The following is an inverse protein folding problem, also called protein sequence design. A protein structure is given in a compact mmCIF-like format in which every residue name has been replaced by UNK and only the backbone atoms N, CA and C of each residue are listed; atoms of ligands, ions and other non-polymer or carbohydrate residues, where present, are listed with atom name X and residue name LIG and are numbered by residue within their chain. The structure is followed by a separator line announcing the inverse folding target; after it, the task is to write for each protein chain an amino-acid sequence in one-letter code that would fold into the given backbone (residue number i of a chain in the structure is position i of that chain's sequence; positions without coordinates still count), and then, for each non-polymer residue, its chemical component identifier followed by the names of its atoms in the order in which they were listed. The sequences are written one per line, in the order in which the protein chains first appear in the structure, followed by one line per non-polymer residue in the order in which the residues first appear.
data_IF_646923173102
#
_entry.id   IF_646923173102
#
_cell.length_a   1.000
_cell.length_b   1.000
_cell.length_c   1.000
_cell.angle_alpha   90.00
_cell.angle_beta   90.00
_cell.angle_gamma   90.00
#
_symmetry.space_group_name_H-M   'P 1'
#
loop_
_entity.id
_entity.type
_entity.pdbx_description
1 polymer ?
#
# COMPACT_ATOMS: atom_id res chain seq x y z
N UNK A 1 8.01 -0.66 -19.28
CA UNK A 1 6.85 0.03 -18.88
C UNK A 1 6.13 -0.46 -17.89
N UNK A 2 6.14 -0.71 -16.40
CA UNK A 2 4.63 -0.97 -15.83
C UNK A 2 3.93 -0.27 -15.70
N UNK A 3 2.62 -0.65 -15.48
CA UNK A 3 1.82 0.30 -15.08
C UNK A 3 1.15 -0.44 -13.66
N UNK A 4 0.98 0.60 -13.10
CA UNK A 4 0.24 0.07 -11.37
C UNK A 4 -0.75 1.33 -12.09
N UNK A 5 -1.82 0.88 -11.15
CA UNK A 5 -3.36 1.43 -11.08
C UNK A 5 -3.74 1.36 -9.72
N UNK A 6 -3.67 2.66 -9.00
CA UNK A 6 -4.36 2.64 -6.93
C UNK A 6 -5.88 2.99 -7.61
N UNK A 7 -6.61 2.73 -6.84
CA UNK A 7 -8.17 3.50 -6.49
C UNK A 7 -7.88 3.55 -4.87
N UNK A 8 -9.12 4.51 -4.81
CA UNK A 8 -9.09 5.09 -3.48
C UNK A 8 -9.83 4.43 -2.59
N UNK A 9 -9.19 3.62 -1.38
CA UNK A 9 -10.09 3.15 -0.72
C UNK A 9 -11.13 3.87 0.33
N UNK A 10 -12.57 3.39 -0.01
CA UNK A 10 -13.88 3.80 0.28
C UNK A 10 -14.30 4.20 1.68
N UNK A 11 -13.50 5.30 2.44
CA UNK A 11 -13.97 6.11 3.16
C UNK A 11 -13.91 7.30 3.50
N UNK A 12 -15.06 7.56 3.28
CA UNK A 12 -15.19 9.24 3.94
C UNK A 12 -14.53 10.72 2.69
N UNK A 13 -15.03 11.36 2.05
CA UNK A 13 -14.98 12.63 1.27
C UNK A 13 -13.32 13.55 1.64
N UNK A 14 -12.55 13.31 0.93
CA UNK A 14 -11.52 14.29 1.28
C UNK A 14 -11.86 16.06 0.59
N UNK A 15 -11.43 16.96 1.03
CA UNK A 15 -11.88 18.11 0.07
C UNK A 15 -11.05 18.54 -1.15
N UNK A 16 -11.38 19.62 -1.75
CA UNK A 16 -10.66 19.55 -3.10
C UNK A 16 -9.82 20.34 -3.41
N UNK A 17 -8.58 19.84 -2.71
CA UNK A 17 -7.15 20.44 -3.44
C UNK A 17 -6.38 18.63 -3.40
N UNK A 18 -6.79 18.57 -4.98
CA UNK A 18 -6.11 18.05 -5.70
C UNK A 18 -5.50 16.79 -5.51
N UNK A 19 -5.92 15.90 -4.17
CA UNK A 19 -5.76 15.53 -3.08
C UNK A 19 -5.51 13.69 -2.96
N UNK A 20 -3.84 13.84 -3.43
CA UNK A 20 -3.19 12.07 -3.90
C UNK A 20 -3.43 11.76 -2.21
N UNK A 21 -3.20 12.10 -0.95
CA UNK A 21 -3.48 11.95 0.44
C UNK A 21 -4.71 11.09 0.51
N UNK A 22 -4.38 10.42 1.31
CA UNK A 22 -5.20 9.18 1.85
C UNK A 22 -4.63 7.48 1.48
N UNK A 23 -5.86 7.04 1.82
CA UNK A 23 -5.38 5.12 1.65
C UNK A 23 -5.93 5.08 0.25
N UNK A 24 -5.04 4.31 -0.44
CA UNK A 24 -5.21 3.61 -2.04
C UNK A 24 -4.94 2.05 -1.73
N UNK A 25 -5.72 1.77 -3.06
CA UNK A 25 -5.41 0.02 -2.94
C UNK A 25 -5.07 0.06 -4.17
N UNK A 26 -4.17 -1.03 -4.60
CA UNK A 26 -3.57 -1.82 -6.14
C UNK A 26 -4.89 -2.39 -6.67
N UNK A 27 -5.07 -2.15 -7.66
CA UNK A 27 -6.51 -2.18 -8.42
C UNK A 27 -5.77 -3.24 -9.99
N UNK A 28 -4.40 -2.60 -9.93
CA UNK A 28 -4.03 -3.38 -10.91
C UNK A 28 -2.89 -3.49 -11.76
N UNK A 29 -1.65 -4.05 -11.46
CA UNK A 29 -0.25 -4.04 -11.75
C UNK A 29 -0.08 -5.64 -12.99
N UNK A 30 1.25 -5.22 -13.55
CA UNK A 30 2.07 -6.04 -14.34
C UNK A 30 3.17 -6.47 -14.24
N UNK A 31 3.42 -5.10 -13.02
CA UNK A 31 5.11 -5.76 -12.18
C UNK A 31 5.66 -7.03 -11.77
N UNK A 32 6.73 -7.76 -12.66
CA UNK A 32 6.77 -8.85 -11.79
C UNK A 32 6.91 -9.23 -10.69
N UNK A 33 7.73 -8.12 -9.85
CA UNK A 33 8.36 -8.00 -8.60
C UNK A 33 6.99 -8.08 -7.31
N UNK A 34 6.37 -7.42 -8.07
CA UNK A 34 4.94 -6.92 -6.91
C UNK A 34 3.90 -8.33 -7.19
N UNK A 35 3.90 -9.13 -8.54
CA UNK A 35 3.17 -10.40 -8.58
C UNK A 35 3.73 -11.35 -7.94
N UNK A 36 5.14 -11.25 -7.84
CA UNK A 36 5.72 -12.22 -7.04
C UNK A 36 5.72 -12.06 -5.69
N UNK A 37 4.89 -11.14 -5.19
CA UNK A 37 4.39 -11.19 -3.61
C UNK A 37 3.10 -11.97 -3.44
N UNK A 38 3.65 -13.50 -3.05
CA UNK A 38 2.13 -14.20 -2.70
C UNK A 38 2.38 -14.84 -1.02
N UNK A 39 3.47 -14.16 -0.44
CA UNK A 39 3.72 -14.67 0.78
C UNK A 39 4.03 -15.92 0.97
N UNK A 40 4.36 -16.53 1.68
CA UNK A 40 5.08 -17.98 2.49
C UNK A 40 4.05 -18.92 2.69
N UNK A 41 4.37 -20.15 3.27
CA UNK A 41 4.03 -21.34 3.84
C UNK A 41 2.68 -20.92 4.82
N UNK A 42 2.93 -19.91 5.69
CA UNK A 42 1.93 -20.17 6.87
C UNK A 42 0.98 -18.53 6.38
N UNK A 43 1.28 -17.39 5.64
CA UNK A 43 0.87 -16.50 5.21
C UNK A 43 0.83 -16.63 3.86
N UNK A 44 -0.46 -15.54 3.43
CA UNK A 44 -1.07 -15.37 2.29
C UNK A 44 -0.87 -14.15 1.97
N UNK A 45 -0.71 -13.37 0.94
CA UNK A 45 -0.91 -11.99 0.46
C UNK A 45 -2.58 -11.89 0.50
N UNK A 46 -3.23 -10.86 1.02
CA UNK A 46 -4.58 -10.40 0.65
C UNK A 46 -4.87 -9.12 0.55
N UNK A 47 -3.81 -8.27 0.24
CA UNK A 47 -4.00 -6.95 0.12
C UNK A 47 -2.85 -6.08 -0.21
N UNK A 48 -2.65 -4.84 -1.36
CA UNK A 48 -1.44 -4.04 -1.65
C UNK A 48 -2.13 -3.52 -1.88
N UNK A 49 -1.49 -2.05 -0.64
CA UNK A 49 -2.15 -0.54 -0.59
C UNK A 49 -0.67 0.14 -0.83
N UNK A 50 -0.95 1.35 -0.66
CA UNK A 50 -0.50 2.62 -0.51
C UNK A 50 -1.24 3.88 0.20
N UNK A 51 -0.71 3.93 1.13
CA UNK A 51 -0.89 5.16 2.22
C UNK A 51 -0.07 6.76 1.73
N UNK A 52 -0.73 7.37 1.65
CA UNK A 52 0.02 8.79 1.35
C UNK A 52 -0.50 10.25 2.26
N UNK A 53 0.33 10.02 3.41
CA UNK A 53 0.69 11.46 4.16
C UNK A 53 1.31 12.92 3.29
N UNK A 54 0.33 13.30 3.04
CA UNK A 54 0.94 15.21 2.05
C UNK A 54 1.43 15.76 3.32
N UNK A 55 0.76 15.79 4.35
CA UNK A 55 1.80 16.60 5.38
C UNK A 55 3.08 16.01 5.70
N UNK A 56 3.35 15.41 5.74
CA UNK A 56 4.21 14.77 6.10
C UNK A 56 5.53 14.46 4.76
N UNK A 57 5.18 14.54 3.81
CA UNK A 57 6.08 13.83 2.77
C UNK A 57 6.44 12.52 2.74
N UNK A 58 5.23 11.67 3.26
CA UNK A 58 5.54 10.51 3.26
C UNK A 58 4.54 9.41 2.74
N UNK A 59 4.88 8.33 1.95
CA UNK A 59 4.33 7.33 1.61
C UNK A 59 4.63 6.07 1.99
N UNK A 60 3.93 5.07 2.44
CA UNK A 60 3.84 3.81 3.15
C UNK A 60 3.50 2.80 1.83
N UNK A 61 3.92 1.97 1.68
CA UNK A 61 3.20 0.92 0.46
C UNK A 61 2.84 -0.44 1.85
N UNK A 62 1.93 -0.73 1.93
CA UNK A 62 1.00 -1.73 2.88
C UNK A 62 0.86 -3.13 1.81
N UNK A 63 1.44 -3.56 2.47
CA UNK A 63 1.01 -5.33 2.21
C UNK A 63 0.33 -6.06 3.50
N UNK A 64 -1.03 -6.75 3.06
CA UNK A 64 -1.68 -7.10 4.29
C UNK A 64 -1.80 -8.47 4.02
N UNK A 65 -1.26 -9.42 5.08
CA UNK A 65 -1.33 -10.58 5.35
C UNK A 65 -2.13 -11.24 5.98
N UNK A 66 -2.99 -12.46 5.71
CA UNK A 66 -3.73 -13.24 6.68
C UNK A 66 -2.73 -14.91 6.70
N UNK A 67 -3.42 -15.87 7.83
CA UNK A 67 -3.37 -16.86 7.60
C UNK A 67 -3.08 -17.43 6.44
N UNK A 68 -2.49 -18.54 5.67
CA UNK A 68 -2.78 -19.68 4.64
C UNK A 68 -3.94 -20.41 4.82
N UNK A 69 -4.92 -20.60 3.82
CA UNK A 69 -6.13 -21.09 4.11
C UNK A 69 -6.03 -22.37 4.61
N UNK A 70 -4.57 -23.50 4.32
CA UNK A 70 -4.56 -24.38 5.51
C UNK A 70 -4.43 -24.42 7.01
N UNK A 71 -4.35 -23.22 7.28
CA UNK A 71 -4.45 -23.31 8.48
C UNK A 71 -5.60 -22.10 9.40
N UNK A 72 -6.51 -21.87 7.95
CA UNK A 72 -7.65 -21.66 8.56
C UNK A 72 -8.49 -22.49 8.98
N UNK A 73 -8.44 -23.88 8.18
CA UNK A 73 -9.18 -24.67 8.17
C UNK A 73 -9.25 -25.58 9.84
N UNK A 74 -8.35 -26.08 10.37
CA UNK A 74 -8.36 -26.85 12.00
C UNK A 74 -8.37 -25.53 12.95
N UNK A 75 -8.69 -24.23 12.39
CA UNK A 75 -8.36 -23.10 13.66
C UNK A 75 -9.83 -22.28 13.29
N UNK A 76 -10.48 -22.42 12.67
CA UNK A 76 -11.47 -21.82 12.35
C UNK A 76 -12.57 -21.28 13.19
N UNK A 77 -12.01 -19.99 14.05
CA UNK A 77 -12.11 -19.20 15.38
C UNK A 77 -11.26 -19.02 15.63
N UNK A 78 -9.87 -18.90 15.99
CA UNK A 78 -8.80 -17.95 16.46
C UNK A 78 -7.40 -17.56 15.71
N UNK A 79 -7.72 -18.43 14.15
CA UNK A 79 -6.86 -17.07 13.38
C UNK A 79 -7.08 -16.83 12.40
N UNK A 80 -8.47 -16.57 12.06
CA UNK A 80 -9.49 -16.30 11.04
C UNK A 80 -9.12 -15.27 10.41
N UNK A 81 -9.03 -14.37 11.80
CA UNK A 81 -9.19 -12.50 11.93
C UNK A 81 -7.21 -11.99 12.19
N UNK A 82 -6.72 -13.22 12.38
CA UNK A 82 -5.24 -12.72 12.18
C UNK A 82 -5.13 -11.77 11.36
N UNK A 83 -3.89 -10.84 11.57
CA UNK A 83 -3.52 -10.06 9.99
C UNK A 83 -2.14 -9.12 10.42
N UNK A 84 -1.61 -9.71 9.89
CA UNK A 84 -0.30 -8.97 9.62
C UNK A 84 -0.05 -7.47 8.98
N UNK A 85 0.29 -6.41 8.98
CA UNK A 85 0.85 -5.49 7.64
C UNK A 85 2.19 -5.59 7.66
N UNK A 86 2.85 -5.19 6.65
CA UNK A 86 4.23 -4.80 6.92
C UNK A 86 4.05 -3.61 5.65
N UNK A 87 4.71 -2.89 6.21
CA UNK A 87 5.04 -1.19 5.78
C UNK A 87 5.86 -1.20 4.93
N UNK A 88 6.22 -0.94 3.86
CA UNK A 88 7.66 -0.03 3.29
C UNK A 88 7.37 1.63 3.57
N UNK A 89 8.24 1.90 3.92
CA UNK A 89 8.19 3.84 4.38
C UNK A 89 8.62 3.90 3.56
N UNK A 90 8.46 5.04 2.96
CA UNK A 90 8.68 6.19 1.97
C UNK A 90 9.04 7.94 2.47
N UNK A 91 9.89 8.37 2.01
CA UNK A 91 9.59 9.68 1.94
C UNK A 91 9.82 10.17 0.04
N UNK A 92 9.15 11.24 0.20
CA UNK A 92 9.23 11.12 -1.14
C UNK A 92 9.34 13.04 -1.74
N UNK A 93 9.63 13.01 -3.09
CA UNK A 93 9.76 14.53 -3.37
C UNK A 93 9.73 14.57 -4.73
N UNK A 94 8.47 15.84 -4.99
CA UNK A 94 8.01 15.55 -6.52
C UNK A 94 8.48 16.83 -7.06
N UNK A 95 8.98 16.47 -8.34
CA UNK A 95 9.10 17.84 -9.48
C UNK A 95 8.11 17.87 -10.56
N UNK A 96 6.84 18.56 -10.46
CA UNK A 96 6.44 18.17 -11.49
C UNK A 96 5.39 17.29 -11.26
N UNK A 97 5.41 16.17 -12.62
CA UNK A 97 4.85 15.15 -12.85
C UNK A 97 5.95 13.55 -12.27
N UNK A 98 6.93 14.09 -12.11
CA UNK A 98 7.85 12.66 -11.32
C UNK A 98 8.00 12.91 -9.81
N UNK A 99 7.73 11.84 -9.18
CA UNK A 99 8.16 12.04 -8.28
C UNK A 99 9.44 10.69 -7.63
N UNK A 100 10.10 11.28 -6.67
CA UNK A 100 11.55 10.45 -6.60
C UNK A 100 11.48 10.24 -5.16
N UNK A 101 11.76 8.49 -4.39
CA UNK A 101 11.39 8.06 -3.95
C UNK A 101 12.64 7.49 -2.97
N UNK A 102 12.43 8.14 -1.50
CA UNK A 102 13.75 7.91 -0.72
C UNK A 102 13.04 6.46 0.11
N UNK A 103 13.83 5.18 0.22
CA UNK A 103 13.57 4.12 1.53
C UNK A 103 13.60 5.16 2.38
N UNK A 104 12.86 4.73 3.74
CA UNK A 104 13.07 5.61 4.98
C UNK A 104 13.24 4.29 5.87
N UNK A 105 12.59 3.13 5.34
CA UNK A 105 12.55 1.93 6.71
C UNK A 105 11.25 0.64 5.83
N UNK A 106 11.46 -0.24 7.01
CA UNK A 106 10.16 -0.83 7.51
C UNK A 106 9.43 -1.34 7.98
N UNK A 107 7.94 -1.24 8.55
CA UNK A 107 7.46 -1.44 9.61
C UNK A 107 6.77 -2.82 9.54
N UNK A 108 6.53 -2.99 10.84
CA UNK A 108 5.55 -4.64 10.72
C UNK A 108 4.51 -4.10 12.19
N UNK A 109 3.24 -4.15 11.93
CA UNK A 109 2.09 -4.42 12.41
C UNK A 109 1.42 -5.52 12.44
N UNK A 110 1.06 -6.09 13.73
CA UNK A 110 0.17 -7.18 13.95
C UNK A 110 -0.78 -6.55 14.43
N UNK A 111 -2.04 -7.32 13.66
CA UNK A 111 -3.33 -7.14 14.46
C UNK A 111 -3.40 -7.93 15.38
N UNK A 112 -4.35 -8.97 15.09
CA UNK A 112 -4.58 -10.44 15.86
C UNK A 112 -3.30 -11.32 15.36
N UNK A 113 -2.95 -11.77 16.12
CA UNK A 113 -1.82 -13.52 16.18
C UNK A 113 -2.20 -14.23 17.07
N UNK A 114 -2.63 -15.85 16.38
CA UNK A 114 -3.67 -16.67 17.27
C UNK A 114 -4.27 -15.92 18.06
N UNK A 115 -5.09 -15.24 17.64
CA UNK A 115 -6.46 -14.87 18.42
C UNK A 115 -5.90 -13.92 19.66
N UNK A 116 -4.49 -13.48 19.98
CA UNK A 116 -4.23 -12.45 20.85
C UNK A 116 -3.88 -11.39 20.08
N UNK A 117 -5.01 -10.39 20.53
CA UNK A 117 -4.84 -8.85 19.92
C UNK A 117 -3.72 -8.39 20.46
N UNK A 118 -3.11 -7.87 19.00
CA UNK A 118 -1.52 -7.09 19.32
C UNK A 118 -2.03 -5.81 19.06
N UNK A 119 -3.22 -5.09 18.20
CA UNK A 119 -3.31 -4.29 17.39
C UNK A 119 -3.04 -2.55 18.05
N UNK A 120 -2.85 -2.73 19.57
CA UNK A 120 -1.76 -1.83 20.73
C UNK A 120 -0.33 -1.54 20.87
N UNK A 121 0.06 -2.88 20.48
CA UNK A 121 1.39 -2.91 20.54
C UNK A 121 2.16 -1.70 19.59
N UNK A 122 3.25 -1.82 19.91
CA UNK A 122 3.94 -0.54 19.20
C UNK A 122 4.62 -1.94 17.99
N UNK A 123 4.97 -0.85 16.81
CA UNK A 123 5.17 -1.56 15.51
C UNK A 123 6.48 -2.06 15.85
N UNK A 124 6.80 -2.72 14.71
CA UNK A 124 8.16 -3.35 14.69
C UNK A 124 8.62 -2.99 13.50
N UNK A 125 9.44 -1.46 13.76
CA UNK A 125 10.43 -1.25 13.00
C UNK A 125 11.99 -1.34 12.37
N UNK A 126 12.55 -1.42 11.72
CA UNK A 126 13.51 -2.08 10.76
C UNK A 126 13.84 -0.50 10.26
N UNK A 127 15.08 -0.06 10.24
CA UNK A 127 15.80 1.10 10.19
C UNK A 127 15.12 2.57 10.12
N UNK A 128 15.53 3.06 11.24
CA UNK A 128 14.69 4.49 11.07
C UNK A 128 15.59 5.39 10.48
N UNK A 129 16.80 5.52 10.05
CA UNK A 129 17.71 6.39 9.87
C UNK A 129 18.76 5.79 8.57
N UNK A 130 18.17 5.29 8.32
CA UNK A 130 18.70 4.68 6.27
C UNK A 130 17.80 5.46 5.56
N UNK A 131 18.70 6.58 4.44
CA UNK A 131 17.90 7.39 3.29
C UNK A 131 18.99 6.17 2.00
N UNK A 132 17.84 5.66 1.44
CA UNK A 132 18.58 4.81 0.35
C UNK A 132 17.73 4.99 -0.74
N UNK A 133 17.90 5.40 -2.00
CA UNK A 133 17.28 5.89 -3.14
C UNK A 133 16.58 4.33 -3.23
N UNK A 134 15.22 4.37 -3.62
CA UNK A 134 14.37 3.55 -4.10
C UNK A 134 13.37 3.37 -5.51
N UNK A 135 13.77 4.49 -5.68
CA UNK A 135 13.67 4.87 -7.19
C UNK A 135 12.57 6.26 -7.70
N UNK A 136 11.96 5.89 -8.69
CA UNK A 136 10.98 7.46 -9.16
C UNK A 136 9.86 6.86 -10.09
N UNK A 137 8.79 7.56 -10.23
CA UNK A 137 7.28 6.96 -10.98
C UNK A 137 6.58 8.22 -11.29
N UNK A 138 6.09 8.21 -12.52
CA UNK A 138 5.58 9.63 -12.95
C UNK A 138 3.85 9.17 -12.63
N UNK A 139 3.88 10.13 -12.41
CA UNK A 139 2.42 10.87 -12.19
C UNK A 139 1.35 11.22 -13.41
N UNK A 140 0.26 9.61 -14.05
CA UNK A 140 -0.96 10.06 -14.65
C UNK A 140 -1.91 9.97 -14.35
N UNK A 141 -2.63 11.27 -14.26
CA UNK A 141 -3.55 11.68 -14.11
C UNK A 141 -4.65 11.20 -15.39
N UNK A 142 -5.53 10.17 -14.87
CA UNK A 142 -6.89 9.58 -15.30
C UNK A 142 -7.71 10.80 -15.19
N UNK A 143 -8.48 11.61 -15.97
CA UNK A 143 -9.38 12.01 -15.86
C UNK A 143 -9.91 11.92 -17.45
N UNK A 144 -11.00 11.25 -17.06
CA UNK A 144 -11.67 10.70 -18.06
C UNK A 144 -12.43 11.33 -18.58
N UNK A 145 -13.03 10.74 -19.88
CA UNK A 145 -13.78 11.96 -20.94
C UNK A 145 -14.54 12.53 -19.93
N UNK A 146 -14.61 14.02 -20.61
CA UNK A 146 -15.06 15.15 -19.69
C UNK A 146 -16.59 15.29 -19.35
N UNK A 147 -17.09 13.87 -19.80
CA UNK A 147 -18.28 13.87 -19.22
C UNK A 147 -18.97 13.59 -17.07
N UNK A 148 -20.01 15.12 -17.48
CA UNK A 148 -20.54 15.13 -16.61
C UNK A 148 -21.40 13.95 -15.49
N UNK A 149 -21.04 13.04 -15.23
CA UNK A 149 -21.53 11.79 -14.54
C UNK A 149 -20.31 11.50 -13.47
N UNK A 150 -21.16 11.83 -12.35
CA UNK A 150 -20.48 12.09 -11.32
C UNK A 150 -20.21 10.60 -10.62
N UNK A 151 -19.72 9.30 -11.14
CA UNK A 151 -19.77 7.76 -11.00
C UNK A 151 -18.39 7.37 -10.87
N UNK A 152 -17.28 7.62 -11.38
CA UNK A 152 -16.26 6.79 -11.71
C UNK A 152 -15.34 7.54 -10.40
N UNK A 153 -14.48 6.93 -9.51
CA UNK A 153 -13.36 7.16 -8.13
C UNK A 153 -12.09 7.37 -9.63
N UNK A 154 -11.13 8.31 -8.49
CA UNK A 154 -10.04 8.92 -9.43
C UNK A 154 -9.48 7.96 -9.17
N UNK A 155 -8.38 7.22 -11.10
CA UNK A 155 -7.55 6.22 -10.30
C UNK A 155 -6.50 6.75 -10.92
N UNK A 156 -5.27 6.91 -9.90
CA UNK A 156 -4.04 7.10 -10.45
C UNK A 156 -3.13 6.38 -10.55
N UNK A 157 -2.68 6.19 -12.26
CA UNK A 157 -1.63 5.30 -12.63
C UNK A 157 -0.64 5.95 -12.77
N UNK A 158 0.32 4.73 -11.91
CA UNK A 158 2.12 5.36 -12.01
C UNK A 158 2.60 4.30 -12.66
N UNK A 159 3.52 4.85 -13.66
CA UNK A 159 4.58 4.32 -14.19
C UNK A 159 5.62 4.66 -13.14
N UNK A 160 5.77 2.63 -12.57
CA UNK A 160 7.06 2.60 -11.77
C UNK A 160 8.10 1.79 -13.03
N UNK A 161 9.13 2.01 -12.73
CA UNK A 161 10.28 1.00 -12.88
C UNK A 161 11.13 1.12 -10.89
N UNK A 162 10.61 -0.65 -10.96
CA UNK A 162 11.03 -1.12 -9.50
C UNK A 162 12.77 -1.70 -10.36
N UNK A 163 13.77 -1.17 -9.93
CA UNK A 163 15.35 -1.28 -10.21
C UNK A 163 15.25 -0.95 -11.94
#
# INVERSE_FOLDING_TARGET
CELIALSPFSSKTAPPNLGLGGDWELAYTNAPDILGIRGGPIASLQRVGQQIDVSKGAIANVLEYAPSAWLRSPFEGIAAADRLQQRVLLSYTAIGSRVELQLLGTEFRAGKVLGVDLSAAPPLTLQRDLSLPFGSFEILYNDGPTIRSATAPPVLLAASSWF
#
